data_IF_980888614188
#
_entry.id   IF_980888614188
#
_cell.length_a   1.000
_cell.length_b   1.000
_cell.length_c   1.000
_cell.angle_alpha   90.00
_cell.angle_beta   90.00
_cell.angle_gamma   90.00
#
_symmetry.space_group_name_H-M   'P 1'
#
loop_
_entity.id
_entity.type
_entity.pdbx_description
1 polymer ?
#
# COMPACT_ATOMS: atom_id res chain seq x y z
N UNK A 1 3.26 5.94 21.54
CA UNK A 1 4.62 6.04 20.76
C UNK A 1 5.04 7.44 20.80
N UNK A 2 6.75 7.51 21.24
CA UNK A 2 7.31 9.08 20.36
C UNK A 2 7.71 8.55 18.73
N UNK A 3 7.38 9.55 18.23
CA UNK A 3 7.97 9.81 16.52
C UNK A 3 9.29 9.06 16.80
N UNK A 4 10.50 9.58 17.60
CA UNK A 4 11.79 8.82 17.69
C UNK A 4 11.50 7.17 17.47
N UNK A 5 11.00 6.51 18.13
CA UNK A 5 10.95 5.41 18.46
C UNK A 5 10.71 4.54 17.16
N UNK A 6 9.40 5.25 16.12
CA UNK A 6 9.11 5.09 15.10
C UNK A 6 10.55 5.07 14.08
N UNK A 7 11.04 5.97 14.10
CA UNK A 7 11.85 6.70 13.11
C UNK A 7 13.28 6.01 13.09
N UNK A 8 13.31 5.46 14.57
CA UNK A 8 14.75 4.58 15.09
C UNK A 8 14.90 2.83 14.35
N UNK A 9 13.00 2.76 14.70
CA UNK A 9 12.60 1.03 14.05
C UNK A 9 12.88 0.98 12.74
N UNK A 10 11.74 1.96 11.94
CA UNK A 10 11.25 2.04 10.40
C UNK A 10 12.23 2.28 9.65
N UNK A 11 13.18 3.67 9.86
CA UNK A 11 13.62 4.76 8.96
C UNK A 11 15.25 4.12 8.87
N UNK A 12 15.29 4.34 10.34
CA UNK A 12 17.07 4.12 10.92
C UNK A 12 17.46 3.04 10.66
N UNK A 13 17.15 1.84 11.28
CA UNK A 13 17.45 0.87 11.78
C UNK A 13 18.28 0.60 12.91
N UNK A 14 18.81 -0.92 13.62
CA UNK A 14 19.54 -0.88 14.82
C UNK A 14 21.16 -0.64 14.81
N UNK A 15 21.64 -1.05 13.30
CA UNK A 15 23.15 -0.96 13.04
C UNK A 15 23.42 0.16 11.89
N UNK A 16 22.40 1.13 11.77
CA UNK A 16 23.05 2.18 11.01
C UNK A 16 23.82 3.26 11.40
N UNK A 17 24.92 3.09 11.18
CA UNK A 17 26.50 4.04 11.84
C UNK A 17 27.26 4.38 10.47
N UNK A 18 26.48 5.51 10.41
CA UNK A 18 27.27 6.57 9.14
C UNK A 18 28.92 7.26 9.66
N UNK A 19 29.12 6.78 10.53
CA UNK A 19 31.04 6.80 10.24
C UNK A 19 31.39 6.21 9.59
N UNK A 20 30.77 5.20 9.33
CA UNK A 20 31.57 3.53 8.26
C UNK A 20 31.12 3.60 7.43
N UNK A 21 31.22 5.09 6.79
CA UNK A 21 31.35 5.50 5.08
C UNK A 21 32.11 5.94 4.75
N UNK A 22 32.68 6.10 3.71
CA UNK A 22 33.99 7.08 3.35
C UNK A 22 33.15 8.10 2.85
N UNK A 23 33.73 9.19 2.69
CA UNK A 23 33.68 10.47 2.28
C UNK A 23 32.72 10.97 1.14
N UNK A 24 32.86 9.90 0.02
CA UNK A 24 32.93 10.16 -1.23
C UNK A 24 31.40 9.40 -1.19
N UNK A 25 31.01 8.31 -0.83
CA UNK A 25 29.54 7.75 -0.10
C UNK A 25 28.84 8.65 0.00
N UNK A 26 29.41 9.30 1.25
CA UNK A 26 28.10 10.31 2.43
C UNK A 26 28.49 11.09 0.80
N UNK A 27 28.57 11.78 0.59
CA UNK A 27 28.66 12.96 -0.57
C UNK A 27 27.57 12.41 -1.67
N UNK A 28 27.46 11.19 -2.29
CA UNK A 28 26.20 10.68 -3.14
C UNK A 28 25.19 10.28 -2.60
N UNK A 29 25.04 9.78 -1.14
CA UNK A 29 24.24 9.31 -0.61
C UNK A 29 23.25 10.93 -0.36
N UNK A 30 23.93 12.22 0.19
CA UNK A 30 23.84 13.20 0.08
C UNK A 30 22.70 14.14 -1.19
N UNK A 31 23.26 13.33 -2.03
CA UNK A 31 23.15 14.19 -3.27
C UNK A 31 21.79 13.41 -3.67
N UNK A 32 21.71 12.32 -3.37
CA UNK A 32 20.66 11.26 -4.34
C UNK A 32 19.43 11.95 -3.40
N UNK A 33 19.72 11.80 -2.06
CA UNK A 33 18.35 12.20 -1.05
C UNK A 33 18.16 13.15 -1.31
N UNK A 34 19.14 14.65 -2.05
CA UNK A 34 18.38 15.54 -2.01
C UNK A 34 17.77 15.82 -3.26
N UNK A 35 18.08 14.87 -4.22
CA UNK A 35 16.90 14.77 -5.49
C UNK A 35 15.81 14.26 -5.17
N UNK A 36 15.44 12.98 -4.24
CA UNK A 36 14.70 12.93 -4.11
C UNK A 36 13.74 13.91 -3.29
N UNK A 37 14.20 15.11 -2.67
CA UNK A 37 13.36 15.55 -1.75
C UNK A 37 12.83 17.08 -2.94
N UNK A 38 13.93 17.15 -3.47
CA UNK A 38 13.78 17.98 -4.57
C UNK A 38 12.43 17.78 -5.61
N UNK A 39 12.35 16.71 -6.00
CA UNK A 39 11.15 16.20 -6.77
C UNK A 39 10.13 16.10 -5.63
N UNK A 40 10.06 15.24 -4.60
CA UNK A 40 8.72 16.09 -3.78
C UNK A 40 8.19 17.29 -3.25
N UNK A 41 9.51 18.36 -3.42
CA UNK A 41 8.63 19.19 -3.44
C UNK A 41 8.13 20.15 -4.71
N UNK A 42 9.35 19.79 -5.42
CA UNK A 42 8.60 20.24 -7.03
C UNK A 42 7.15 19.53 -7.22
N UNK A 43 6.66 18.35 -6.65
CA UNK A 43 5.35 17.73 -7.42
C UNK A 43 4.52 18.45 -6.07
N UNK A 44 4.80 18.71 -4.72
CA UNK A 44 3.99 19.12 -3.99
C UNK A 44 3.64 21.00 -4.73
N UNK A 45 4.26 21.74 -5.49
CA UNK A 45 4.47 23.56 -6.11
C UNK A 45 3.60 23.10 -7.09
N UNK A 46 3.62 22.08 -8.00
CA UNK A 46 3.12 21.99 -8.80
C UNK A 46 1.13 21.64 -8.36
N UNK A 47 1.52 20.87 -7.43
CA UNK A 47 -0.08 20.23 -7.23
C UNK A 47 -0.80 21.30 -6.35
N UNK A 48 -0.19 21.94 -5.99
CA UNK A 48 -0.66 23.54 -5.11
C UNK A 48 -1.50 24.49 -5.93
N UNK A 49 -0.32 24.32 -7.10
CA UNK A 49 -0.30 25.82 -8.02
C UNK A 49 -1.66 24.93 -9.10
N UNK A 50 -1.50 23.82 -9.03
CA UNK A 50 -2.36 22.65 -10.19
C UNK A 50 -3.83 23.95 -9.30
N UNK A 51 -3.96 23.24 -7.69
CA UNK A 51 -5.46 23.61 -7.40
C UNK A 51 -5.99 24.63 -7.05
N UNK A 52 -5.05 25.85 -6.75
CA UNK A 52 -5.09 27.14 -6.65
C UNK A 52 -5.32 27.57 -8.25
N UNK A 53 -5.00 27.16 -8.73
CA UNK A 53 -5.46 27.73 -10.55
C UNK A 53 -6.71 26.90 -10.76
N UNK A 54 -7.30 26.30 -10.11
CA UNK A 54 -8.25 25.52 -10.60
C UNK A 54 -9.74 26.10 -9.40
N UNK A 55 -9.47 26.43 -8.33
CA UNK A 55 -9.74 27.32 -7.65
C UNK A 55 -10.29 28.93 -8.05
N UNK A 56 -9.34 29.37 -8.93
CA UNK A 56 -9.37 30.67 -9.36
C UNK A 56 -10.12 30.85 -10.20
N UNK A 57 -9.77 29.57 -11.21
CA UNK A 57 -10.81 28.99 -12.49
C UNK A 57 -12.20 29.10 -12.27
N UNK A 58 -12.31 28.21 -11.56
CA UNK A 58 -13.81 27.41 -11.08
C UNK A 58 -14.59 28.27 -10.35
N UNK A 59 -13.61 29.78 -10.16
CA UNK A 59 -14.64 30.95 -9.14
C UNK A 59 -15.42 31.70 -9.51
N UNK A 60 -17.33 32.20 -8.95
CA UNK A 60 -17.46 32.84 -9.21
C UNK A 60 -17.27 34.40 -9.59
N UNK A 61 -16.07 34.66 -9.04
CA UNK A 61 -15.21 36.12 -9.61
C UNK A 61 -15.01 36.31 -10.63
N UNK A 62 -14.02 34.77 -10.81
CA UNK A 62 -13.07 35.21 -12.14
C UNK A 62 -13.78 35.26 -13.22
N UNK A 63 -15.35 34.39 -13.81
CA UNK A 63 -16.15 34.43 -14.44
C UNK A 63 -16.61 35.84 -14.60
N UNK A 64 -17.13 35.98 -13.82
CA UNK A 64 -17.51 37.87 -13.35
C UNK A 64 -16.55 39.01 -14.11
N UNK A 65 -15.40 38.75 -13.51
CA UNK A 65 -14.11 39.41 -14.28
C UNK A 65 -14.09 39.61 -15.36
N UNK A 66 -14.02 38.05 -15.95
CA UNK A 66 -13.85 37.58 -17.68
C UNK A 66 -14.92 38.34 -18.31
N UNK A 67 -16.08 38.36 -17.74
CA UNK A 67 -17.31 38.96 -18.33
C UNK A 67 -17.45 40.47 -18.52
N UNK A 68 -16.85 41.18 -17.39
CA UNK A 68 -16.68 42.40 -17.39
C UNK A 68 -15.38 43.16 -18.39
N UNK A 69 -14.40 41.83 -18.33
CA UNK A 69 -13.22 42.01 -19.78
C UNK A 69 -13.71 42.58 -20.82
N UNK A 70 -14.46 40.91 -21.21
CA UNK A 70 -15.04 40.99 -22.92
C UNK A 70 -16.41 42.35 -22.83
N UNK A 71 -16.86 42.78 -21.97
CA UNK A 71 -18.34 43.58 -22.14
C UNK A 71 -17.23 45.08 -22.31
N UNK A 72 -16.31 45.04 -21.67
CA UNK A 72 -15.73 46.12 -21.73
C UNK A 72 -15.18 46.36 -23.16
N UNK A 73 -14.07 45.42 -24.00
CA UNK A 73 -13.68 45.61 -25.15
C UNK A 73 -14.44 45.51 -26.18
N UNK A 74 -15.89 45.09 -25.63
CA UNK A 74 -16.97 45.20 -26.98
C UNK A 74 -17.42 46.43 -27.66
N UNK A 75 -17.08 47.22 -26.40
CA UNK A 75 -17.06 48.77 -27.12
C UNK A 75 -16.33 49.52 -27.86
N UNK A 76 -15.17 48.67 -27.51
CA UNK A 76 -14.34 49.67 -28.16
C UNK A 76 -13.61 48.71 -29.66
N UNK A 77 -13.89 49.94 -31.00
CA UNK A 77 -13.91 49.13 -32.08
C UNK A 77 -12.90 48.98 -32.51
N UNK A 78 -12.35 47.67 -33.76
CA UNK A 78 -11.25 47.62 -33.93
C UNK A 78 -10.33 46.93 -32.88
N UNK A 79 -9.94 47.32 -31.69
CA UNK A 79 -9.16 47.18 -30.53
C UNK A 79 -10.22 45.78 -29.74
N UNK A 80 -10.97 45.91 -30.04
CA UNK A 80 -11.93 45.05 -28.82
C UNK A 80 -11.92 43.62 -29.77
N UNK A 81 -11.84 43.53 -30.61
CA UNK A 81 -12.05 42.28 -31.55
C UNK A 81 -10.73 41.44 -31.01
N UNK A 82 -9.69 42.35 -31.39
CA UNK A 82 -8.11 41.34 -30.94
C UNK A 82 -8.34 40.87 -29.32
N UNK A 83 -8.44 42.12 -28.35
CA UNK A 83 -8.29 41.64 -27.50
C UNK A 83 -9.15 40.40 -26.84
N UNK A 84 -10.62 40.69 -27.10
CA UNK A 84 -11.78 39.24 -26.89
C UNK A 84 -11.09 38.42 -27.78
N UNK A 85 -10.29 38.46 -29.05
CA UNK A 85 -9.84 37.15 -29.16
C UNK A 85 -8.98 36.37 -28.34
N UNK A 86 -7.92 37.60 -27.99
CA UNK A 86 -6.64 37.37 -26.88
C UNK A 86 -7.08 36.77 -25.58
N UNK A 87 -8.57 37.34 -25.13
CA UNK A 87 -8.94 36.30 -23.53
C UNK A 87 -9.26 35.52 -24.36
N UNK A 88 -10.41 35.60 -25.07
CA UNK A 88 -10.73 33.63 -25.31
C UNK A 88 -9.89 32.42 -25.70
N UNK A 89 -8.85 33.37 -26.52
CA UNK A 89 -7.35 32.12 -26.58
C UNK A 89 -6.99 31.89 -25.15
N UNK A 90 -6.13 32.73 -24.27
CA UNK A 90 -6.10 32.99 -22.61
C UNK A 90 -6.92 31.77 -22.30
N UNK A 91 -7.88 32.20 -22.33
CA UNK A 91 -9.55 31.25 -21.16
C UNK A 91 -9.29 30.07 -21.66
N UNK A 92 -9.34 29.55 -22.81
CA UNK A 92 -9.29 28.16 -23.85
C UNK A 92 -7.67 27.39 -23.35
N UNK A 93 -6.82 28.02 -23.53
CA UNK A 93 -5.71 27.40 -22.82
C UNK A 93 -5.34 27.12 -21.61
N UNK A 94 -5.86 28.08 -20.58
CA UNK A 94 -6.07 28.30 -19.14
C UNK A 94 -7.56 26.95 -18.46
N UNK A 95 -8.31 26.68 -19.32
CA UNK A 95 -9.49 25.69 -19.22
C UNK A 95 -8.61 24.39 -19.67
N UNK A 96 -8.32 24.35 -20.68
CA UNK A 96 -8.84 22.81 -21.90
C UNK A 96 -6.89 22.66 -22.08
N UNK A 97 -5.86 23.51 -22.18
CA UNK A 97 -4.72 23.10 -22.26
C UNK A 97 -3.58 22.89 -21.07
N UNK A 98 -4.24 23.97 -20.13
CA UNK A 98 -2.80 24.31 -19.04
C UNK A 98 -3.46 22.51 -17.93
N UNK A 99 -4.03 22.74 -17.73
CA UNK A 99 -4.63 21.43 -16.41
C UNK A 99 -4.25 20.22 -16.86
N UNK A 100 -4.31 19.95 -18.00
CA UNK A 100 -3.59 18.86 -18.98
C UNK A 100 -2.02 18.70 -19.06
N UNK A 101 -1.76 19.75 -19.09
CA UNK A 101 -0.05 19.97 -19.17
C UNK A 101 0.74 19.69 -17.62
N UNK A 102 -0.28 20.74 -16.73
CA UNK A 102 0.25 20.34 -15.27
C UNK A 102 0.32 18.94 -14.68
N UNK A 103 -0.77 18.32 -15.08
CA UNK A 103 -1.06 16.98 -14.80
C UNK A 103 0.09 16.17 -15.45
N UNK A 104 0.46 16.42 -16.71
CA UNK A 104 1.69 15.47 -17.08
C UNK A 104 3.26 16.11 -16.50
N UNK A 105 3.10 17.10 -16.13
CA UNK A 105 4.42 17.28 -15.29
C UNK A 105 4.33 17.31 -14.07
N UNK A 106 3.12 16.65 -13.33
CA UNK A 106 3.14 15.67 -11.81
C UNK A 106 3.61 14.28 -11.69
N UNK A 107 2.75 13.45 -13.10
CA UNK A 107 3.57 12.28 -13.21
C UNK A 107 4.70 11.96 -13.72
N UNK A 108 5.28 12.95 -14.67
CA UNK A 108 6.69 12.92 -14.69
C UNK A 108 7.58 12.77 -13.72
N UNK A 109 7.11 13.94 -12.48
CA UNK A 109 7.90 13.87 -11.60
C UNK A 109 7.65 12.54 -10.53
N UNK A 110 6.46 11.87 -10.79
CA UNK A 110 6.23 11.06 -9.74
C UNK A 110 7.16 10.30 -10.30
N UNK A 111 6.76 9.40 -11.73
CA UNK A 111 7.93 8.59 -12.43
C UNK A 111 9.67 8.55 -12.24
N UNK A 112 9.97 10.05 -12.09
CA UNK A 112 11.44 10.28 -12.01
C UNK A 112 11.53 9.96 -10.14
N UNK A 113 10.59 9.87 -9.27
CA UNK A 113 10.81 9.79 -8.00
C UNK A 113 10.75 8.46 -7.99
N UNK A 114 10.20 7.74 -8.52
CA UNK A 114 9.95 5.93 -8.46
C UNK A 114 11.54 5.59 -8.99
N UNK A 115 11.92 6.44 -10.10
CA UNK A 115 12.68 5.47 -11.00
C UNK A 115 14.14 5.84 -9.92
N UNK A 116 14.12 7.34 -8.77
CA UNK A 116 15.52 7.25 -8.63
C UNK A 116 15.48 6.21 -7.17
N UNK A 117 14.29 5.86 -6.53
CA UNK A 117 14.05 5.16 -5.18
C UNK A 117 14.11 3.85 -5.77
N UNK A 118 13.79 3.12 -7.07
CA UNK A 118 14.28 1.83 -7.48
C UNK A 118 16.07 1.70 -7.60
N UNK A 119 16.46 2.96 -8.09
CA UNK A 119 18.10 3.02 -8.62
C UNK A 119 18.35 2.96 -7.20
N UNK A 120 17.87 3.51 -6.17
CA UNK A 120 18.81 3.46 -5.07
C UNK A 120 18.90 1.87 -4.16
N UNK A 121 17.84 1.25 -4.33
CA UNK A 121 17.19 0.51 -3.71
C UNK A 121 17.69 -1.61 -4.44
N UNK A 122 17.05 -1.57 -5.34
CA UNK A 122 17.06 -2.49 -6.52
C UNK A 122 17.98 -2.62 -7.52
N UNK A 123 18.43 -1.63 -8.24
CA UNK A 123 19.00 -1.21 -9.48
C UNK A 123 20.42 -1.55 -9.00
N UNK A 124 21.05 -0.90 -8.10
CA UNK A 124 22.48 -1.39 -8.16
C UNK A 124 22.65 -2.57 -7.79
N UNK A 125 23.76 -3.36 -8.51
CA UNK A 125 24.40 -4.13 -8.11
C UNK A 125 25.12 -4.18 -6.71
N UNK A 126 24.55 -5.14 -6.12
CA UNK A 126 25.30 -5.57 -5.44
C UNK A 126 24.85 -6.89 -3.91
N UNK A 127 23.51 -5.97 -3.51
CA UNK A 127 23.57 -6.44 -2.01
C UNK A 127 22.12 -6.82 -1.48
N UNK A 128 21.26 -6.22 -2.60
CA UNK A 128 19.84 -7.21 -3.01
C UNK A 128 19.33 -7.54 -4.02
N UNK A 129 18.99 -8.91 -3.39
CA UNK A 129 18.29 -9.93 -4.35
C UNK A 129 16.75 -10.33 -3.98
N UNK A 130 16.46 -10.31 -5.19
CA UNK A 130 14.68 -10.57 -5.41
C UNK A 130 14.92 -11.70 -5.83
N UNK A 131 13.88 -12.58 -5.04
CA UNK A 131 13.69 -14.20 -5.95
C UNK A 131 12.58 -14.58 -5.80
N UNK A 132 11.77 -15.08 -6.95
CA UNK A 132 10.52 -15.78 -6.58
C UNK A 132 10.51 -17.57 -6.35
N UNK A 133 9.27 -17.81 -5.71
CA UNK A 133 9.15 -19.05 -4.99
C UNK A 133 9.16 -19.76 -6.65
N UNK A 134 9.29 -21.40 -6.28
CA UNK A 134 8.98 -22.27 -8.20
C UNK A 134 7.39 -21.45 -8.85
N UNK A 135 6.64 -21.97 -7.40
CA UNK A 135 5.27 -21.92 -7.47
C UNK A 135 4.41 -20.09 -7.63
N UNK A 136 5.79 -19.43 -7.97
CA UNK A 136 5.12 -17.92 -8.35
C UNK A 136 4.37 -17.92 -9.63
N UNK A 137 3.31 -16.93 -9.52
CA UNK A 137 2.50 -16.41 -10.86
C UNK A 137 2.96 -15.16 -11.16
N UNK A 138 2.46 -15.18 -12.29
CA UNK A 138 2.69 -13.34 -13.00
C UNK A 138 1.49 -12.47 -12.27
N UNK A 139 1.92 -11.13 -12.25
CA UNK A 139 1.05 -10.36 -12.01
C UNK A 139 0.34 -9.93 -13.29
N UNK A 140 -0.77 -10.57 -14.20
CA UNK A 140 -1.59 -10.20 -15.77
C UNK A 140 -2.36 -8.67 -15.19
N UNK A 141 -2.18 -7.53 -15.12
CA UNK A 141 -2.88 -6.48 -14.73
C UNK A 141 -3.11 -5.66 -15.96
N UNK A 142 -2.89 -6.11 -16.98
CA UNK A 142 -3.47 -5.47 -18.26
C UNK A 142 -3.77 -6.81 -18.70
N UNK A 143 -5.51 -6.29 -19.75
CA UNK A 143 -5.79 -6.86 -20.63
C UNK A 143 -5.66 -6.32 -22.41
N UNK A 144 -4.74 -6.44 -22.97
CA UNK A 144 -4.88 -5.81 -24.45
C UNK A 144 -4.65 -4.10 -24.56
N UNK A 145 -3.36 -3.88 -23.72
CA UNK A 145 -3.06 -2.29 -23.18
C UNK A 145 -4.07 -1.63 -22.31
N UNK A 146 -5.11 -2.02 -21.92
CA UNK A 146 -5.81 -1.35 -20.91
C UNK A 146 -5.81 -1.89 -19.18
N UNK A 147 -5.31 -1.01 -18.64
CA UNK A 147 -5.23 -1.35 -17.06
C UNK A 147 -6.67 -2.03 -16.48
N UNK A 148 -6.67 -3.13 -16.05
CA UNK A 148 -7.72 -3.50 -15.13
C UNK A 148 -7.52 -3.28 -14.01
N UNK A 149 -8.41 -2.94 -12.99
CA UNK A 149 -9.07 -2.80 -11.66
C UNK A 149 -8.68 -4.11 -11.25
N UNK A 150 -7.26 -4.34 -10.43
CA UNK A 150 -6.78 -5.41 -9.66
C UNK A 150 -6.45 -5.11 -8.00
N UNK A 151 -6.98 -5.99 -7.40
CA UNK A 151 -6.88 -6.62 -6.02
C UNK A 151 -5.49 -7.02 -5.94
N UNK A 152 -4.94 -6.18 -4.92
CA UNK A 152 -3.20 -7.28 -4.51
C UNK A 152 -3.44 -7.35 -3.01
N UNK A 153 -3.18 -8.40 -2.28
CA UNK A 153 -3.26 -8.53 -0.72
C UNK A 153 -1.93 -8.91 -0.37
N UNK A 154 -1.26 -8.38 0.62
CA UNK A 154 0.29 -8.86 0.92
C UNK A 154 0.41 -8.85 2.37
N UNK A 155 1.00 -9.12 2.60
CA UNK A 155 2.06 -9.71 4.49
C UNK A 155 2.67 -8.36 4.50
N UNK A 156 2.16 -7.50 5.99
CA UNK A 156 3.06 -6.27 5.81
C UNK A 156 4.01 -6.53 6.78
N UNK A 157 5.45 -6.64 6.26
CA UNK A 157 6.45 -6.70 7.50
C UNK A 157 7.23 -5.48 7.62
N UNK A 158 7.81 -4.72 6.71
CA UNK A 158 8.51 -2.98 6.42
C UNK A 158 7.84 -2.81 5.72
N UNK A 159 7.93 -0.77 5.74
CA UNK A 159 7.86 0.55 5.30
C UNK A 159 8.21 0.34 3.97
N UNK A 160 9.51 -0.88 3.91
CA UNK A 160 9.86 -1.32 2.45
C UNK A 160 8.99 -2.00 1.62
N UNK A 161 8.06 -2.48 2.03
CA UNK A 161 7.05 -3.34 1.42
C UNK A 161 6.38 -2.52 0.40
N UNK A 162 6.18 -0.96 0.71
CA UNK A 162 5.25 -0.24 0.21
C UNK A 162 6.10 -0.09 -1.31
N UNK A 163 7.75 0.04 -1.43
CA UNK A 163 8.39 0.63 -2.79
C UNK A 163 8.58 -1.16 -3.13
N UNK A 164 8.59 -2.21 -2.71
CA UNK A 164 8.90 -3.74 -3.22
C UNK A 164 7.84 -3.81 -4.09
N UNK A 165 6.54 -3.82 -3.82
CA UNK A 165 4.62 -3.80 -4.67
C UNK A 165 5.41 -2.89 -5.68
N UNK A 166 5.58 -1.70 -5.45
CA UNK A 166 5.40 -1.11 -6.86
C UNK A 166 6.40 -0.99 -7.72
N UNK A 167 7.69 -1.81 -7.16
CA UNK A 167 9.14 -2.58 -7.81
C UNK A 167 8.32 -3.78 -8.69
N UNK A 168 7.67 -4.75 -8.05
CA UNK A 168 7.18 -5.99 -8.63
C UNK A 168 5.83 -5.39 -9.64
N UNK A 169 5.37 -4.23 -9.45
CA UNK A 169 4.26 -3.80 -10.91
C UNK A 169 5.15 -3.55 -11.91
N UNK A 170 6.16 -2.51 -11.76
CA UNK A 170 6.93 -1.69 -12.64
C UNK A 170 7.44 -2.93 -13.75
N UNK A 171 8.18 -3.99 -12.91
CA UNK A 171 9.57 -5.04 -13.49
C UNK A 171 8.19 -5.71 -14.41
N UNK A 172 7.05 -6.60 -14.03
CA UNK A 172 5.71 -6.59 -14.61
C UNK A 172 5.49 -5.92 -15.92
N UNK A 173 5.24 -4.38 -15.76
CA UNK A 173 4.68 -3.93 -16.69
C UNK A 173 5.51 -3.83 -18.05
N UNK A 174 6.80 -3.16 -17.80
CA UNK A 174 7.69 -3.12 -18.80
C UNK A 174 8.52 -3.48 -18.78
N UNK A 175 9.10 -4.82 -18.56
CA UNK A 175 10.07 -6.02 -18.63
C UNK A 175 11.49 -5.49 -18.88
N UNK A 176 12.62 -4.28 -18.97
CA UNK A 176 13.83 -4.50 -18.55
C UNK A 176 13.51 -2.67 -18.24
N UNK A 177 12.84 -2.02 -17.27
CA UNK A 177 13.10 -0.52 -16.94
C UNK A 177 13.86 -0.43 -16.06
N UNK A 178 15.34 -1.75 -15.77
CA UNK A 178 15.95 -1.72 -14.93
C UNK A 178 17.23 -1.09 -15.92
N UNK A 179 17.73 -1.23 -17.11
CA UNK A 179 18.39 -1.02 -18.13
C UNK A 179 18.27 0.27 -18.96
N UNK A 180 16.65 0.53 -18.87
CA UNK A 180 16.66 2.37 -18.84
C UNK A 180 16.97 3.76 -18.85
N UNK A 181 17.81 3.69 -20.00
CA UNK A 181 18.57 5.25 -19.40
C UNK A 181 17.31 6.73 -19.02
N UNK A 182 17.24 7.61 -18.17
CA UNK A 182 16.62 8.47 -17.36
C UNK A 182 16.51 9.77 -18.89
N UNK A 183 16.73 9.12 -19.67
CA UNK A 183 16.42 10.17 -20.43
C UNK A 183 15.26 9.53 -21.19
N UNK A 184 15.02 8.09 -21.73
CA UNK A 184 14.28 7.41 -22.36
C UNK A 184 12.79 7.13 -21.63
N UNK A 185 13.34 7.11 -20.54
CA UNK A 185 11.87 7.43 -19.06
C UNK A 185 11.38 9.02 -19.38
N UNK A 186 11.81 9.53 -19.32
CA UNK A 186 11.27 10.85 -19.40
C UNK A 186 10.59 11.02 -21.03
N UNK A 187 11.39 10.77 -22.12
CA UNK A 187 10.59 10.89 -22.95
C UNK A 187 9.01 9.60 -23.38
N UNK A 188 9.12 8.64 -22.96
CA UNK A 188 7.88 8.08 -22.82
C UNK A 188 7.17 8.73 -22.02
N UNK A 189 7.49 8.89 -20.05
CA UNK A 189 6.56 9.63 -19.56
C UNK A 189 6.11 11.14 -20.40
N UNK A 190 6.58 11.65 -21.27
CA UNK A 190 5.88 12.80 -21.77
C UNK A 190 5.09 12.79 -23.06
N UNK A 191 5.67 11.71 -23.67
CA UNK A 191 4.89 11.48 -25.29
C UNK A 191 3.85 10.25 -25.26
N UNK A 192 3.50 9.85 -24.36
CA UNK A 192 3.06 8.56 -24.13
C UNK A 192 1.81 9.10 -23.24
N UNK A 193 0.78 9.02 -23.51
CA UNK A 193 -0.57 9.23 -22.55
C UNK A 193 -0.54 8.09 -21.60
N UNK A 194 0.29 8.57 -20.64
CA UNK A 194 0.90 7.16 -19.68
C UNK A 194 -0.44 7.13 -19.03
N UNK A 195 -1.37 6.32 -19.34
CA UNK A 195 -2.79 6.04 -18.08
C UNK A 195 -1.90 4.67 -17.91
N UNK A 196 -1.00 4.30 -18.58
CA UNK A 196 -0.04 3.26 -18.20
C UNK A 196 1.09 2.90 -17.19
N UNK A 197 1.09 3.36 -16.74
CA UNK A 197 2.43 3.45 -14.97
C UNK A 197 1.41 2.76 -14.02
N UNK A 198 1.04 1.33 -13.83
CA UNK A 198 0.42 0.87 -12.81
C UNK A 198 1.33 1.06 -11.22
N UNK A 199 0.85 2.35 -11.09
CA UNK A 199 0.81 2.84 -9.80
C UNK A 199 0.28 2.02 -8.56
N UNK A 200 0.83 1.34 -7.41
CA UNK A 200 0.03 0.65 -6.43
C UNK A 200 -0.76 2.16 -5.93
N UNK A 201 -2.36 1.79 -5.59
CA UNK A 201 -2.96 2.43 -4.58
C UNK A 201 -2.72 1.77 -3.04
N UNK A 202 -2.11 2.29 -2.39
CA UNK A 202 -2.65 1.59 -0.66
C UNK A 202 -4.10 1.71 -0.09
N UNK A 203 -4.36 1.21 0.18
CA UNK A 203 -5.91 1.19 1.05
C UNK A 203 -5.09 1.41 2.40
N UNK A 204 -5.28 1.82 3.02
CA UNK A 204 -4.86 2.03 4.52
C UNK A 204 -5.04 3.40 5.23
N UNK A 205 -5.15 3.74 6.77
CA UNK A 205 -5.28 4.93 7.33
C UNK A 205 -6.78 5.23 7.52
N UNK A 206 -7.67 5.08 6.71
CA UNK A 206 -8.72 5.32 6.45
C UNK A 206 -8.64 6.05 4.74
N UNK A 207 -7.58 6.23 4.29
CA UNK A 207 -7.28 7.29 2.74
C UNK A 207 -6.83 6.04 1.54
N UNK A 208 -6.66 6.12 0.37
CA UNK A 208 -6.03 5.75 -0.78
C UNK A 208 -5.21 6.71 -1.26
N UNK A 209 -4.17 6.35 -1.21
CA UNK A 209 -2.70 6.86 -1.59
C UNK A 209 -1.86 6.66 -2.54
N UNK A 210 -0.97 7.14 -2.96
CA UNK A 210 -0.06 6.57 -3.52
C UNK A 210 1.27 7.29 -2.70
N UNK A 211 2.15 6.36 -3.07
CA UNK A 211 3.58 6.92 -2.45
C UNK A 211 4.12 7.56 -3.49
N UNK A 212 5.16 8.62 -3.00
CA UNK A 212 5.55 8.98 -1.36
C UNK A 212 4.23 10.49 -1.51
N UNK A 213 3.46 10.40 -0.46
CA UNK A 213 2.75 11.86 -0.16
C UNK A 213 3.34 11.97 1.46
N UNK A 214 3.74 12.89 1.60
CA UNK A 214 3.82 13.87 2.63
C UNK A 214 2.44 13.55 3.36
N UNK A 215 1.73 13.48 2.71
CA UNK A 215 0.02 13.04 3.19
C UNK A 215 0.12 11.83 4.18
N UNK A 216 0.72 10.79 3.28
CA UNK A 216 0.79 9.32 4.18
C UNK A 216 1.77 9.63 5.53
N UNK A 217 2.28 10.07 5.50
CA UNK A 217 3.26 10.35 6.99
C UNK A 217 2.43 11.48 7.72
N UNK A 218 1.79 12.45 7.50
CA UNK A 218 0.57 13.15 7.68
C UNK A 218 -0.82 11.74 9.34
N UNK A 219 -0.92 11.18 7.96
CA UNK A 219 -1.98 10.38 8.20
C UNK A 219 -1.51 9.11 9.14
N UNK A 220 -0.22 8.72 8.87
CA UNK A 220 0.44 7.74 10.22
C UNK A 220 0.05 8.49 11.33
N UNK A 221 1.11 9.63 11.49
CA UNK A 221 0.93 10.38 12.70
C UNK A 221 -0.33 11.02 13.16
N UNK A 222 -1.22 11.16 12.20
CA UNK A 222 -2.47 11.49 13.06
C UNK A 222 -3.48 11.02 12.92
N UNK A 223 -3.95 9.85 11.89
CA UNK A 223 -5.08 9.01 11.65
C UNK A 223 -4.57 7.70 12.89
N UNK A 224 -5.94 7.37 13.00
CA UNK A 224 -6.44 6.20 13.87
C UNK A 224 -5.85 4.83 12.44
N UNK A 225 -5.35 3.93 12.31
CA UNK A 225 -4.91 3.16 11.40
C UNK A 225 -6.28 2.15 10.90
N UNK A 226 -7.18 1.97 12.37
CA UNK A 226 -8.32 1.29 12.12
C UNK A 226 -9.38 1.93 11.40
N UNK A 227 -9.25 3.12 10.89
CA UNK A 227 -9.80 3.90 10.27
C UNK A 227 -10.12 3.31 8.74
N UNK A 228 -11.27 3.02 8.28
CA UNK A 228 -11.72 1.83 7.01
C UNK A 228 -12.26 3.27 6.49
N UNK A 229 -11.97 2.75 5.25
CA UNK A 229 -12.62 3.23 4.03
C UNK A 229 -14.13 2.59 3.65
N UNK A 230 -15.05 3.03 3.69
CA UNK A 230 -16.78 2.92 3.07
C UNK A 230 -16.77 2.37 1.56
N UNK A 231 -17.08 1.28 1.33
CA UNK A 231 -17.53 0.57 0.12
C UNK A 231 -17.99 2.07 -1.12
N UNK A 232 -18.63 3.06 -0.73
CA UNK A 232 -19.06 3.77 -1.69
C UNK A 232 -17.98 5.24 -1.82
N UNK A 233 -16.97 4.95 -1.16
CA UNK A 233 -15.75 5.90 -1.01
C UNK A 233 -14.38 5.43 -2.27
N UNK A 234 -14.53 4.04 -2.50
CA UNK A 234 -13.86 3.36 -3.14
C UNK A 234 -14.54 3.57 -4.54
N UNK A 235 -15.88 3.12 -4.66
CA UNK A 235 -16.85 3.46 -5.87
C UNK A 235 -16.30 4.50 -6.90
N UNK A 236 -16.64 5.92 -5.88
CA UNK A 236 -16.68 7.39 -6.29
C UNK A 236 -15.18 7.08 -6.89
N UNK A 237 -13.78 6.93 -6.16
CA UNK A 237 -12.76 6.89 -6.53
C UNK A 237 -12.22 6.62 -7.57
N UNK A 238 -12.74 4.95 -8.03
CA UNK A 238 -12.84 4.21 -9.16
C UNK A 238 -13.61 5.41 -10.25
N UNK A 239 -14.84 5.46 -10.26
CA UNK A 239 -15.52 5.98 -11.19
C UNK A 239 -14.69 7.75 -11.60
N UNK A 240 -13.50 8.03 -10.53
CA UNK A 240 -13.39 9.19 -10.96
C UNK A 240 -11.62 8.89 -11.84
N UNK A 241 -11.02 8.67 -10.96
CA UNK A 241 -9.60 8.36 -11.90
C UNK A 241 -9.57 6.64 -12.74
N UNK A 242 -10.90 6.22 -12.57
CA UNK A 242 -10.56 4.74 -13.79
C UNK A 242 -10.31 3.39 -13.39
N UNK A 243 -9.54 2.52 -13.85
CA UNK A 243 -9.07 1.22 -13.49
C UNK A 243 -7.98 2.10 -12.68
N UNK A 244 -7.69 0.90 -11.45
CA UNK A 244 -6.52 1.35 -10.57
C UNK A 244 -5.92 -0.17 -10.07
N UNK A 245 -4.82 0.02 -9.89
CA UNK A 245 -4.47 -1.25 -8.99
C UNK A 245 -4.17 -0.90 -7.53
N UNK A 246 -5.04 -1.76 -6.47
CA UNK A 246 -5.00 -1.41 -5.03
C UNK A 246 -4.29 -2.34 -4.54
N UNK A 247 -3.78 -2.06 -3.45
CA UNK A 247 -2.85 -2.76 -2.68
C UNK A 247 -3.40 -3.01 -0.92
N UNK A 248 -4.01 -3.84 -0.57
CA UNK A 248 -4.46 -3.82 0.78
C UNK A 248 -3.28 -5.13 1.60
N UNK A 249 -3.04 -4.53 2.68
CA UNK A 249 -2.19 -5.19 4.52
C UNK A 249 -3.23 -5.01 5.02
N UNK A 250 -4.05 -6.57 5.30
CA UNK A 250 -4.84 -6.72 6.16
C UNK A 250 -4.84 -6.94 7.16
N UNK A 251 -3.65 -6.53 7.68
CA UNK A 251 -3.24 -7.50 8.64
C UNK A 251 -3.20 -6.42 9.96
N UNK A 252 -2.93 -6.94 11.17
CA UNK A 252 -2.72 -5.65 12.02
C UNK A 252 -1.52 -5.22 12.64
N UNK A 253 -1.69 -4.02 12.10
CA UNK A 253 -0.26 -3.32 11.80
C UNK A 253 0.38 -2.81 13.46
N UNK A 254 1.44 -3.90 13.38
CA UNK A 254 2.44 -3.36 15.03
C UNK A 254 3.27 -2.71 14.76
N UNK A 255 3.14 -1.28 14.99
CA UNK A 255 3.90 0.08 15.40
C UNK A 255 5.03 -0.06 16.33
N UNK A 256 4.86 -1.35 17.10
CA UNK A 256 5.73 -1.44 18.19
C UNK A 256 6.12 -2.87 18.54
N UNK A 257 6.96 -3.49 18.95
CA UNK A 257 7.80 -4.60 19.13
C UNK A 257 6.71 -5.17 20.69
N UNK A 258 6.35 -4.21 21.01
CA UNK A 258 5.72 -4.52 22.20
C UNK A 258 4.55 -5.04 21.87
N UNK A 259 3.54 -3.76 21.07
CA UNK A 259 2.04 -4.41 20.53
C UNK A 259 2.29 -5.97 20.22
N UNK A 260 3.24 -6.03 19.39
CA UNK A 260 3.78 -7.25 19.08
C UNK A 260 3.82 -8.72 19.55
N UNK A 261 4.35 -8.22 20.83
CA UNK A 261 4.53 -9.17 21.74
C UNK A 261 3.29 -9.96 22.99
N UNK A 262 2.76 -8.36 23.06
CA UNK A 262 1.33 -8.97 23.19
C UNK A 262 0.07 -9.03 22.36
N UNK A 263 -0.02 -8.96 21.42
CA UNK A 263 -0.97 -9.76 20.58
C UNK A 263 -0.59 -10.94 20.41
N UNK A 264 0.75 -11.48 20.42
CA UNK A 264 1.35 -13.11 20.87
C UNK A 264 1.31 -13.28 21.61
N UNK A 265 1.37 -13.12 22.87
CA UNK A 265 1.10 -13.23 23.92
C UNK A 265 -1.13 -13.64 23.92
N UNK A 266 -1.66 -12.51 23.42
CA UNK A 266 -3.10 -12.72 23.19
C UNK A 266 -3.57 -14.05 22.71
N UNK A 267 -3.03 -14.11 21.23
CA UNK A 267 -2.82 -15.35 20.50
C UNK A 267 -2.72 -16.63 21.19
N UNK A 268 -1.36 -16.62 22.09
CA UNK A 268 -1.03 -17.69 23.10
C UNK A 268 -1.95 -18.25 24.09
N UNK A 269 -2.75 -17.05 24.83
CA UNK A 269 -3.69 -16.97 25.64
C UNK A 269 -4.92 -17.73 25.32
N UNK A 270 -5.21 -17.18 24.20
CA UNK A 270 -6.59 -17.48 23.53
C UNK A 270 -6.71 -18.96 22.60
N UNK A 271 -5.75 -19.32 22.35
CA UNK A 271 -5.52 -20.67 21.69
C UNK A 271 -6.51 -21.64 22.63
N UNK A 272 -7.31 -22.29 21.62
CA UNK A 272 -7.80 -22.50 20.07
C UNK A 272 -8.38 -21.69 19.51
N UNK A 273 -9.17 -21.25 20.07
CA UNK A 273 -10.20 -19.67 20.16
C UNK A 273 -9.47 -18.75 19.19
N UNK A 274 -8.48 -18.40 18.96
CA UNK A 274 -7.67 -17.45 18.28
C UNK A 274 -6.28 -18.21 17.64
N UNK A 275 -6.62 -18.23 16.42
CA UNK A 275 -5.52 -18.55 15.71
C UNK A 275 -3.74 -18.34 16.14
N UNK A 276 -2.92 -19.04 16.03
CA UNK A 276 -1.17 -18.66 16.68
C UNK A 276 -0.65 -18.43 14.89
N UNK A 277 -0.36 -16.99 14.89
CA UNK A 277 0.78 -16.62 13.55
C UNK A 277 2.09 -16.53 14.80
N UNK A 278 3.34 -16.61 13.62
CA UNK A 278 4.22 -16.67 13.99
C UNK A 278 4.91 -15.22 13.42
N UNK A 279 5.05 -15.72 12.05
CA UNK A 279 5.47 -14.88 10.68
C UNK A 279 4.51 -13.92 10.31
N UNK A 280 3.13 -14.04 10.71
CA UNK A 280 2.31 -13.04 9.59
C UNK A 280 1.32 -12.88 11.45
N UNK A 281 0.68 -11.30 11.37
CA UNK A 281 0.20 -10.97 11.96
C UNK A 281 -1.56 -11.21 11.49
N UNK A 282 -2.10 -11.17 12.84
CA UNK A 282 -3.72 -11.43 12.61
C UNK A 282 -4.39 -10.27 11.79
N UNK A 283 -5.28 -11.43 10.75
CA UNK A 283 -5.91 -10.47 9.85
C UNK A 283 -6.70 -9.57 10.79
N UNK A 284 -6.88 -8.11 10.02
CA UNK A 284 -8.09 -7.07 9.91
C UNK A 284 -9.77 -7.72 8.78
N UNK A 285 -10.17 -7.85 8.98
CA UNK A 285 -11.50 -8.25 7.75
C UNK A 285 -12.00 -6.77 7.42
N UNK A 286 -12.65 -6.63 7.93
CA UNK A 286 -13.00 -5.09 7.76
C UNK A 286 -13.35 -4.36 6.49
N UNK A 287 -11.81 -3.77 6.70
CA UNK A 287 -11.28 -2.96 5.03
C UNK A 287 -11.49 -4.20 3.77
N UNK A 288 -11.29 -5.72 4.45
CA UNK A 288 -10.83 -6.49 2.69
C UNK A 288 -12.34 -6.55 2.18
N UNK A 289 -13.12 -6.56 3.32
CA UNK A 289 -14.68 -7.04 2.87
C UNK A 289 -15.34 -5.47 2.38
N UNK A 290 -15.05 -4.71 3.03
CA UNK A 290 -15.17 -3.14 2.25
C UNK A 290 -15.04 -3.00 0.35
N UNK A 291 -13.50 -3.69 -0.06
CA UNK A 291 -12.96 -3.13 -1.14
C UNK A 291 -13.81 -4.84 -1.69
N UNK A 292 -14.17 -5.85 -1.27
CA UNK A 292 -14.84 -6.70 -2.00
C UNK A 292 -16.20 -6.39 -2.33
N UNK A 293 -16.67 -5.61 -1.14
CA UNK A 293 -18.04 -5.33 -1.28
C UNK A 293 -18.49 -4.35 -2.37
N UNK A 294 -17.26 -3.07 -2.66
CA UNK A 294 -17.41 -1.65 -3.75
C UNK A 294 -17.07 -2.93 -5.26
N UNK A 295 -16.37 -3.72 -4.99
CA UNK A 295 -15.89 -4.60 -6.57
C UNK A 295 -17.78 -5.33 -7.01
N UNK A 296 -18.03 -6.21 -5.85
CA UNK A 296 -19.41 -6.60 -5.91
C UNK A 296 -20.62 -5.50 -6.63
N UNK A 297 -21.23 -4.47 -6.36
CA UNK A 297 -21.70 -3.48 -6.51
C UNK A 297 -21.18 -3.05 -7.91
N UNK A 298 -20.02 -2.77 -8.12
CA UNK A 298 -19.34 -2.50 -9.22
C UNK A 298 -19.52 -3.48 -10.88
N UNK A 299 -19.88 -4.94 -10.12
CA UNK A 299 -20.04 -5.88 -11.06
C UNK A 299 -21.79 -6.08 -11.04
N UNK A 300 -22.39 -5.35 -10.58
CA UNK A 300 -23.66 -5.38 -10.19
C UNK A 300 -24.21 -6.78 -9.21
N UNK A 301 -23.43 -8.02 -8.77
CA UNK A 301 -23.46 -8.90 -8.31
C UNK A 301 -24.45 -9.18 -7.06
N UNK A 302 -25.80 -9.01 -6.72
CA UNK A 302 -26.41 -8.95 -5.79
C UNK A 302 -25.45 -10.78 -5.06
N UNK A 303 -25.26 -9.99 -3.61
CA UNK A 303 -24.64 -10.87 -2.27
C UNK A 303 -26.05 -12.26 -2.38
N UNK A 304 -25.45 -13.49 -2.62
CA UNK A 304 -25.79 -14.44 -2.15
C UNK A 304 -27.31 -14.41 -0.55
N UNK A 305 -28.15 -14.23 -0.73
CA UNK A 305 -29.06 -13.83 0.59
C UNK A 305 -29.43 -15.14 1.21
N UNK A 306 -29.31 -16.30 0.37
CA UNK A 306 -29.91 -17.77 1.02
C UNK A 306 -28.81 -18.64 1.72
N UNK A 307 -28.40 -19.14 2.98
CA UNK A 307 -29.43 -19.83 3.46
C UNK A 307 -29.69 -18.92 5.26
N UNK A 308 -30.62 -18.42 5.69
CA UNK A 308 -30.55 -18.75 7.09
C UNK A 308 -31.43 -19.44 7.96
N UNK A 309 -31.94 -20.87 7.16
CA UNK A 309 -32.22 -22.00 7.73
C UNK A 309 -31.41 -22.70 7.69
N UNK A 310 -30.67 -23.15 8.86
CA UNK A 310 -30.32 -24.05 9.40
C UNK A 310 -28.73 -23.59 10.38
N UNK A 311 -28.99 -22.91 11.01
CA UNK A 311 -28.03 -22.21 12.49
C UNK A 311 -29.12 -22.07 13.28
N UNK A 312 -29.69 -23.12 14.13
CA UNK A 312 -29.91 -23.09 15.43
C UNK A 312 -29.50 -24.76 15.86
N UNK A 313 -28.67 -24.74 17.03
CA UNK A 313 -28.86 -23.64 18.48
C UNK A 313 -27.36 -23.92 19.06
N UNK A 314 -26.47 -22.77 18.55
CA UNK A 314 -25.85 -22.16 19.50
C UNK A 314 -26.23 -20.99 20.39
N UNK A 315 -27.51 -20.77 20.32
CA UNK A 315 -28.02 -19.67 21.68
C UNK A 315 -28.27 -20.82 22.43
N UNK A 316 -28.94 -22.45 22.74
CA UNK A 316 -28.72 -22.93 23.75
C UNK A 316 -27.59 -23.12 25.06
N UNK A 317 -26.30 -23.19 23.94
CA UNK A 317 -25.07 -23.67 24.37
C UNK A 317 -24.78 -21.99 25.10
N UNK A 318 -24.96 -20.54 24.72
CA UNK A 318 -24.48 -19.77 25.05
C UNK A 318 -25.53 -19.48 26.22
N UNK A 319 -26.73 -20.09 26.47
CA UNK A 319 -27.69 -19.92 27.52
C UNK A 319 -27.14 -20.89 28.64
N UNK A 320 -26.57 -21.59 28.56
CA UNK A 320 -25.73 -22.89 29.29
C UNK A 320 -24.49 -22.20 29.81
N UNK A 321 -23.77 -21.84 28.70
CA UNK A 321 -22.47 -20.89 29.60
C UNK A 321 -22.75 -19.88 30.11
N UNK A 322 -23.67 -18.96 29.95
CA UNK A 322 -23.56 -17.92 30.58
C UNK A 322 -24.70 -17.68 31.89
N UNK A 323 -25.46 -18.83 32.36
CA UNK A 323 -26.01 -19.67 33.24
C UNK A 323 -24.62 -20.33 34.00
N UNK A 324 -23.56 -20.76 33.33
CA UNK A 324 -22.48 -20.88 34.61
C UNK A 324 -21.66 -19.97 34.81
N UNK A 325 -21.21 -18.64 34.06
CA UNK A 325 -20.27 -17.92 33.85
C UNK A 325 -20.99 -16.90 35.14
N UNK A 326 -22.30 -16.62 34.87
CA UNK A 326 -22.66 -15.94 36.12
C UNK A 326 -22.70 -16.76 37.61
N UNK A 327 -22.67 -18.16 37.74
CA UNK A 327 -22.64 -18.77 38.75
C UNK A 327 -20.80 -18.94 39.55
N UNK A 328 -20.03 -18.42 38.15
CA UNK A 328 -18.44 -18.47 37.98
C UNK A 328 -18.25 -17.10 38.68
N UNK A 329 -18.81 -15.83 38.02
CA UNK A 329 -18.44 -14.66 38.08
C UNK A 329 -18.98 -14.39 39.65
N UNK A 330 -19.61 -15.23 40.28
CA UNK A 330 -20.55 -14.72 41.67
C UNK A 330 -19.29 -14.91 42.84
N UNK A 331 -18.19 -15.96 42.18
CA UNK A 331 -17.16 -16.38 43.06
C UNK A 331 -15.91 -15.64 42.43
N UNK A 332 -15.51 -14.98 41.58
CA UNK A 332 -14.23 -14.54 41.06
C UNK A 332 -14.23 -13.25 41.43
N UNK A 333 -15.20 -12.12 42.06
CA UNK A 333 -15.14 -10.63 42.21
C UNK A 333 -13.69 -10.54 43.47
N UNK A 334 -12.56 -10.66 43.04
CA UNK A 334 -11.05 -10.45 43.85
C UNK A 334 -10.31 -10.24 42.64
N UNK A 335 -10.54 -8.93 41.84
CA UNK A 335 -9.22 -8.71 41.01
C UNK A 335 -9.52 -8.33 39.43
N UNK A 336 -8.77 -6.82 39.41
CA UNK A 336 -9.07 -6.01 38.22
C UNK A 336 -9.41 -6.38 37.07
N UNK A 337 -10.78 -6.40 36.74
CA UNK A 337 -10.88 -6.61 34.81
C UNK A 337 -11.22 -5.43 34.07
N UNK A 338 -10.40 -4.68 33.54
CA UNK A 338 -10.57 -3.56 32.55
C UNK A 338 -11.82 -4.38 31.27
N UNK A 339 -12.51 -3.80 31.05
CA UNK A 339 -13.34 -3.72 30.28
C UNK A 339 -13.11 -3.17 28.95
N UNK A 340 -13.19 -4.97 28.49
CA UNK A 340 -12.72 -4.54 26.81
C UNK A 340 -13.78 -3.76 26.30
N UNK A 341 -13.69 -2.64 25.85
CA UNK A 341 -15.15 -1.99 24.68
C UNK A 341 -15.46 -2.64 23.47
N UNK A 342 -15.84 -3.07 23.08
CA UNK A 342 -16.19 -3.75 21.72
C UNK A 342 -17.12 -1.93 20.99
N UNK A 343 -16.97 -1.03 20.89
CA UNK A 343 -17.28 0.30 20.25
C UNK A 343 -17.84 -0.18 19.38
N UNK A 344 -19.19 -0.38 19.19
CA UNK A 344 -20.30 0.06 18.08
C UNK A 344 -20.38 1.48 18.20
N UNK A 345 -19.84 1.68 17.12
CA UNK A 345 -19.38 3.28 16.68
C UNK A 345 -20.72 3.41 15.13
N UNK A 346 -21.62 3.57 15.01
CA UNK A 346 -22.27 3.69 13.64
C UNK A 346 -21.65 5.36 13.30
N UNK A 347 -20.78 5.94 12.80
CA UNK A 347 -20.55 6.93 11.95
C UNK A 347 -21.32 7.66 11.48
N UNK A 348 -22.35 8.09 12.04
CA UNK A 348 -23.33 9.51 10.99
C UNK A 348 -22.60 10.19 10.33
N UNK A 349 -22.23 10.74 9.11
CA UNK A 349 -21.19 11.61 8.15
C UNK A 349 -22.02 12.25 7.28
N UNK A 350 -22.68 13.40 7.12
CA UNK A 350 -23.26 14.14 6.37
C UNK A 350 -21.72 14.56 5.92
N UNK A 351 -22.18 14.26 3.95
CA UNK A 351 -21.20 15.01 3.56
C UNK A 351 -21.66 15.29 2.28
N UNK A 352 -21.09 16.91 2.09
CA UNK A 352 -21.80 17.63 1.24
C UNK A 352 -21.35 16.95 -0.30
N UNK A 353 -22.29 17.45 -1.03
CA UNK A 353 -22.47 16.76 -2.65
C UNK A 353 -21.44 17.88 -3.16
N UNK A 354 -20.23 17.46 -3.89
CA UNK A 354 -19.53 17.77 -4.91
C UNK A 354 -19.77 16.71 -6.15
N UNK A 355 -21.00 16.95 -6.74
CA UNK A 355 -21.28 16.58 -8.26
C UNK A 355 -20.28 16.99 -9.05
N UNK A 356 -18.83 16.40 -9.36
CA UNK A 356 -18.09 16.44 -10.66
C UNK A 356 -18.96 15.26 -12.10
N UNK A 357 -19.28 15.51 -12.57
CA UNK A 357 -19.23 15.15 -13.61
C UNK A 357 -18.59 14.32 -14.35
N UNK A 358 -18.11 13.01 -14.25
CA UNK A 358 -17.50 12.16 -15.11
C UNK A 358 -17.97 11.35 -15.95
N UNK A 359 -18.25 11.61 -17.12
CA UNK A 359 -18.69 10.57 -18.18
C UNK A 359 -18.06 9.30 -17.64
N UNK A 360 -19.16 8.37 -17.94
CA UNK A 360 -19.48 6.44 -17.92
C UNK A 360 -17.94 6.43 -18.49
N UNK A 361 -17.05 5.81 -17.89
CA UNK A 361 -15.53 5.24 -18.12
C UNK A 361 -16.02 3.76 -17.36
N UNK A 362 -15.89 2.79 -18.50
CA UNK A 362 -16.52 1.82 -17.64
C UNK A 362 -14.94 0.81 -17.40
N UNK A 363 -15.30 0.71 -16.04
CA UNK A 363 -14.45 -0.13 -14.75
C UNK A 363 -13.99 -1.30 -15.54
N UNK A 364 -12.95 -1.71 -15.73
CA UNK A 364 -13.29 -3.16 -16.11
C UNK A 364 -12.24 -3.84 -15.09
N UNK A 365 -12.78 -4.93 -14.18
CA UNK A 365 -12.37 -5.64 -12.67
C UNK A 365 -11.50 -6.96 -13.29
N UNK A 366 -10.53 -7.21 -12.89
CA UNK A 366 -9.74 -8.36 -13.19
C UNK A 366 -10.49 -9.62 -12.55
N UNK A 367 -10.14 -10.54 -13.30
CA UNK A 367 -10.72 -11.61 -13.16
C UNK A 367 -9.89 -12.70 -11.56
N UNK A 368 -8.51 -12.34 -11.32
CA UNK A 368 -7.97 -12.52 -10.73
C UNK A 368 -7.64 -11.44 -9.22
N UNK A 369 -7.57 -12.02 -7.75
CA UNK A 369 -6.83 -11.57 -6.64
C UNK A 369 -5.34 -11.79 -6.72
N UNK A 370 -4.54 -11.09 -6.17
CA UNK A 370 -3.53 -11.67 -5.97
C UNK A 370 -3.03 -12.15 -4.37
N UNK A 371 -2.36 -12.70 -4.18
CA UNK A 371 -1.30 -12.85 -2.95
C UNK A 371 -0.66 -13.06 -2.82
N UNK A 372 0.47 -11.76 -2.32
CA UNK A 372 1.75 -11.56 -2.05
C UNK A 372 1.96 -12.21 -0.68
N UNK A 373 3.44 -12.92 -0.48
CA UNK A 373 3.62 -13.62 0.38
C UNK A 373 5.12 -12.96 0.73
N UNK A 374 5.61 -11.66 0.98
CA UNK A 374 7.08 -11.20 0.90
C UNK A 374 7.76 -11.21 2.30
N UNK A 375 8.67 -12.21 2.34
CA UNK A 375 9.50 -12.07 3.28
C UNK A 375 11.34 -11.65 3.20
N UNK A 376 12.12 -11.11 4.30
CA UNK A 376 12.97 -10.38 4.22
C UNK A 376 13.88 -11.83 4.87
N UNK A 377 15.18 -12.05 4.78
CA UNK A 377 16.35 -12.72 5.28
C UNK A 377 17.75 -11.89 4.54
N UNK A 378 18.92 -11.97 5.81
CA UNK A 378 19.97 -11.83 5.79
C UNK A 378 20.78 -12.72 5.77
N UNK A 379 21.87 -13.15 5.03
CA UNK A 379 22.46 -14.46 5.03
C UNK A 379 23.86 -13.86 5.95
N UNK A 380 23.86 -14.01 7.14
CA UNK A 380 24.76 -14.17 7.96
C UNK A 380 25.80 -14.76 8.18
N UNK A 381 27.19 -15.27 8.14
CA UNK A 381 28.24 -15.82 7.90
C UNK A 381 28.77 -16.72 9.41
N UNK A 382 27.81 -17.49 10.11
CA UNK A 382 27.84 -17.76 11.19
C UNK A 382 29.43 -19.41 11.66
N UNK A 383 30.15 -18.64 12.11
CA UNK A 383 31.43 -19.72 12.59
C UNK A 383 31.15 -20.73 13.20
N UNK A 384 29.95 -20.87 14.19
CA UNK A 384 29.42 -21.74 14.95
C UNK A 384 28.29 -22.08 15.01
N UNK A 385 27.90 -22.84 14.44
CA UNK A 385 26.43 -23.05 13.96
C UNK A 385 26.48 -24.63 14.26
N UNK A 386 25.05 -25.07 15.28
CA UNK A 386 24.89 -26.59 15.67
C UNK A 386 23.47 -26.45 14.72
N UNK A 387 23.57 -27.44 13.62
CA UNK A 387 22.85 -28.03 12.85
C UNK A 387 21.63 -28.92 13.87
N UNK A 388 20.65 -28.18 14.03
CA UNK A 388 19.04 -28.54 15.08
C UNK A 388 18.26 -29.67 13.83
N UNK A 389 18.70 -29.54 12.92
CA UNK A 389 18.30 -30.36 11.88
C UNK A 389 18.63 -32.16 12.04
N UNK A 390 19.59 -32.00 11.88
CA UNK A 390 20.92 -33.31 11.92
C UNK A 390 21.20 -33.89 13.38
N UNK A 391 20.70 -33.28 14.22
CA UNK A 391 21.07 -33.39 15.74
C UNK A 391 22.04 -33.74 15.98
N UNK A 392 23.54 -33.34 14.92
CA UNK A 392 24.70 -32.88 15.78
C UNK A 392 25.57 -31.78 15.83
N UNK A 393 25.67 -32.02 17.03
CA UNK A 393 26.23 -30.64 17.83
C UNK A 393 27.75 -30.26 17.19
N UNK A 394 28.06 -30.93 16.96
CA UNK A 394 29.66 -30.90 15.73
C UNK A 394 29.51 -29.30 15.49
N UNK A 395 30.14 -27.90 15.70
CA UNK A 395 30.03 -26.53 15.19
C UNK A 395 30.33 -26.59 13.75
N UNK A 396 29.22 -25.89 12.66
CA UNK A 396 29.49 -25.73 11.20
C UNK A 396 30.26 -24.77 10.90
N UNK A 397 31.33 -24.00 10.81
CA UNK A 397 31.02 -23.22 9.44
C UNK A 397 29.92 -22.95 8.41
N UNK A 398 28.91 -21.82 8.18
CA UNK A 398 28.18 -22.03 7.46
C UNK A 398 27.28 -20.91 7.38
N UNK A 399 27.01 -20.52 6.50
CA UNK A 399 26.02 -19.09 5.80
C UNK A 399 24.43 -19.82 6.08
N UNK A 400 23.87 -18.87 7.35
CA UNK A 400 22.06 -19.54 7.68
C UNK A 400 22.17 -18.20 7.32
N UNK A 401 20.22 -18.24 6.72
CA UNK A 401 19.78 -17.41 6.46
C UNK A 401 18.83 -16.60 7.99
N UNK A 402 19.04 -15.81 8.52
CA UNK A 402 17.95 -14.93 9.41
C UNK A 402 16.79 -14.21 8.60
N UNK A 403 15.76 -14.30 9.31
CA UNK A 403 14.70 -13.64 9.00
C UNK A 403 14.87 -12.08 9.58
N UNK A 404 15.01 -10.85 8.85
CA UNK A 404 14.92 -9.44 9.41
C UNK A 404 13.83 -8.71 8.69
N UNK A 405 13.36 -7.26 9.88
CA UNK A 405 12.62 -6.66 9.56
C UNK A 405 13.38 -5.49 8.78
N UNK A 406 13.64 -5.21 7.47
CA UNK A 406 14.49 -4.48 7.16
C UNK A 406 13.95 -2.84 7.38
N UNK A 407 14.57 -1.62 8.00
CA UNK A 407 14.83 -0.35 7.58
C UNK A 407 14.67 -0.25 6.61
N UNK A 408 14.15 1.17 6.28
CA UNK A 408 14.42 1.73 4.74
C UNK A 408 16.15 1.92 4.74
N UNK A 409 16.54 2.62 5.91
CA UNK A 409 18.17 2.81 5.30
C UNK A 409 18.96 1.43 4.97
N UNK A 410 18.34 0.30 6.11
CA UNK A 410 18.89 -0.79 5.91
C UNK A 410 19.09 -1.26 4.25
N UNK A 411 18.05 -0.65 3.84
CA UNK A 411 17.64 -1.13 2.19
C UNK A 411 18.72 -0.17 1.03
N UNK A 412 18.51 0.98 1.44
CA UNK A 412 19.30 1.97 0.40
C UNK A 412 20.38 2.22 0.91
N UNK A 413 20.99 1.82 1.81
CA UNK A 413 22.48 1.68 2.20
C UNK A 413 23.18 0.42 2.46
N UNK A 414 22.47 -1.28 1.90
CA UNK A 414 22.85 -2.09 1.70
C UNK A 414 24.05 -1.86 0.66
N UNK A 415 24.05 -1.55 -0.44
CA UNK A 415 25.18 -1.36 -1.65
C UNK A 415 26.35 -0.39 -0.85
N UNK A 416 26.28 0.31 0.01
CA UNK A 416 27.10 0.95 0.81
C UNK A 416 28.36 0.55 1.34
N UNK A 417 27.27 -0.82 2.57
CA UNK A 417 28.21 -1.55 3.94
C UNK A 417 28.93 -1.82 3.51
N UNK A 418 30.48 -2.09 3.92
CA UNK A 418 31.43 -2.60 3.68
C UNK A 418 31.21 -3.99 4.67
N UNK A 419 31.43 -5.32 3.58
CA UNK A 419 31.45 -6.60 4.74
C UNK A 419 30.24 -7.05 4.90
N UNK A 420 29.25 -7.82 4.03
CA UNK A 420 28.99 -8.13 3.60
C UNK A 420 28.19 -8.55 4.32
N UNK A 421 26.67 -8.67 4.24
CA UNK A 421 25.76 -9.81 4.78
C UNK A 421 24.46 -9.18 3.39
N UNK A 422 24.53 -10.25 2.35
CA UNK A 422 23.52 -9.22 1.16
C UNK A 422 21.90 -9.78 1.54
N UNK A 423 21.30 -8.53 1.91
CA UNK A 423 19.34 -9.02 1.93
C UNK A 423 19.08 -9.73 0.89
N UNK A 424 18.11 -10.64 0.70
CA UNK A 424 17.53 -11.77 0.09
C UNK A 424 15.96 -11.15 0.04
N UNK A 425 15.42 -11.24 -1.01
CA UNK A 425 14.26 -10.96 -0.34
C UNK A 425 13.69 -11.96 -1.44
N UNK A 426 12.37 -12.71 -0.62
CA UNK A 426 11.98 -14.08 -0.84
C UNK A 426 10.19 -13.38 -1.20
N UNK A 427 10.04 -13.58 -2.71
CA UNK A 427 8.43 -13.28 -3.08
C UNK A 427 7.57 -14.51 -3.63
N UNK A 428 6.36 -14.57 -2.79
CA UNK A 428 5.46 -15.59 -3.81
C UNK A 428 3.97 -15.16 -3.71
N UNK A 429 3.87 -15.21 -5.48
CA UNK A 429 2.77 -14.82 -5.73
C UNK A 429 1.82 -15.71 -6.26
N UNK A 430 0.65 -15.82 -5.45
CA UNK A 430 -0.49 -16.71 -5.87
C UNK A 430 -2.07 -15.95 -6.53
N UNK A 431 -2.43 -16.51 -7.12
CA UNK A 431 -3.68 -16.28 -8.15
C UNK A 431 -5.22 -16.26 -7.42
N UNK A 432 -5.96 -16.14 -6.81
CA UNK A 432 -7.38 -16.09 -6.63
C UNK A 432 -8.45 -15.18 -6.97
N UNK A 433 -8.88 -16.30 -8.12
CA UNK A 433 -10.27 -16.23 -8.65
C UNK A 433 -11.33 -15.25 -7.75
N UNK A 434 -11.52 -14.12 -8.15
CA UNK A 434 -12.11 -13.03 -7.36
C UNK A 434 -13.77 -13.01 -7.49
N UNK A 435 -14.25 -13.82 -8.56
CA UNK A 435 -15.86 -14.24 -9.13
C UNK A 435 -16.31 -15.00 -7.95
N UNK A 436 -15.55 -15.81 -7.41
CA UNK A 436 -16.42 -17.08 -6.19
C UNK A 436 -16.01 -15.91 -4.76
N UNK A 437 -15.44 -14.90 -4.64
CA UNK A 437 -15.85 -13.85 -3.49
C UNK A 437 -16.87 -12.75 -3.86
N UNK A 438 -17.05 -12.23 -4.80
CA UNK A 438 -17.73 -11.16 -4.80
C UNK A 438 -19.39 -11.50 -4.16
N UNK A 439 -19.92 -12.71 -4.41
CA UNK A 439 -21.00 -13.37 -3.85
C UNK A 439 -21.00 -13.50 -2.01
N UNK A 440 -19.86 -13.33 -1.60
CA UNK A 440 -19.56 -14.05 -0.42
C UNK A 440 -20.42 -13.45 0.78
N UNK A 441 -20.61 -13.53 1.64
CA UNK A 441 -21.32 -13.03 3.22
C UNK A 441 -20.19 -12.57 3.60
N UNK A 442 -19.77 -11.36 4.41
CA UNK A 442 -18.91 -10.98 5.06
C UNK A 442 -18.42 -12.02 6.13
N UNK A 443 -18.98 -12.70 7.09
CA UNK A 443 -18.18 -14.00 7.77
C UNK A 443 -17.51 -14.87 6.81
N UNK A 444 -18.28 -15.65 6.01
CA UNK A 444 -17.36 -16.38 4.33
C UNK A 444 -16.46 -15.74 4.38
N UNK A 445 -16.41 -14.15 3.84
CA UNK A 445 -14.93 -13.57 3.94
C UNK A 445 -13.87 -13.02 4.44
N UNK A 446 -14.58 -13.22 5.69
CA UNK A 446 -13.49 -13.21 7.07
C UNK A 446 -12.73 -14.63 7.01
N UNK A 447 -14.01 -15.48 7.03
CA UNK A 447 -13.08 -17.03 7.34
C UNK A 447 -12.07 -17.53 6.12
N UNK A 448 -12.62 -16.75 4.70
CA UNK A 448 -11.65 -17.19 3.98
C UNK A 448 -10.41 -16.74 3.81
N UNK A 449 -10.30 -14.94 4.36
CA UNK A 449 -9.49 -14.82 4.67
C UNK A 449 -7.71 -15.40 5.81
N UNK A 450 -8.75 -15.95 6.92
CA UNK A 450 -8.27 -16.37 7.96
C UNK A 450 -7.67 -17.62 7.01
N UNK A 451 -8.33 -18.63 6.75
CA UNK A 451 -7.83 -19.71 5.78
C UNK A 451 -6.36 -19.13 5.14
N UNK A 452 -6.57 -18.64 4.49
CA UNK A 452 -5.07 -17.72 3.19
C UNK A 452 -4.31 -17.30 4.32
N UNK A 453 -4.40 -16.75 5.76
CA UNK A 453 -3.27 -16.35 6.40
C UNK A 453 -2.56 -17.29 6.88
N UNK A 454 -3.28 -18.76 7.36
CA UNK A 454 -2.99 -20.15 7.81
C UNK A 454 -1.97 -20.43 6.28
N UNK A 455 -2.33 -20.42 5.64
CA UNK A 455 -1.76 -21.05 4.34
C UNK A 455 -0.56 -20.35 4.18
N UNK A 456 -0.66 -19.17 4.25
CA UNK A 456 0.63 -18.17 4.31
C UNK A 456 2.13 -18.16 5.11
N UNK A 457 1.44 -18.37 6.15
CA UNK A 457 1.89 -18.70 7.82
C UNK A 457 2.61 -19.93 7.37
N UNK A 458 1.82 -21.16 7.07
CA UNK A 458 2.51 -22.61 6.53
C UNK A 458 3.91 -22.43 5.69
N UNK A 459 3.49 -21.78 4.40
CA UNK A 459 4.25 -21.41 3.06
C UNK A 459 5.46 -20.64 3.57
N UNK A 460 5.56 -19.97 4.55
CA UNK A 460 6.24 -19.12 5.45
C UNK A 460 7.65 -19.79 5.98
N UNK A 461 6.87 -20.55 6.81
CA UNK A 461 7.93 -21.89 8.21
C UNK A 461 8.44 -23.51 6.88
N UNK A 462 7.35 -23.41 5.68
CA UNK A 462 7.98 -24.54 4.70
C UNK A 462 9.15 -23.69 4.27
N UNK A 463 9.62 -22.11 3.72
CA UNK A 463 10.34 -21.91 3.29
C UNK A 463 11.57 -21.70 4.18
N UNK A 464 11.24 -21.34 5.26
CA UNK A 464 12.54 -21.05 6.06
C UNK A 464 13.08 -22.39 6.39
N UNK A 465 12.51 -23.65 6.28
CA UNK A 465 13.08 -25.17 6.34
C UNK A 465 13.83 -26.05 5.06
N UNK A 466 13.56 -25.31 3.76
CA UNK A 466 13.81 -25.42 2.46
C UNK A 466 15.23 -24.68 3.40
N UNK A 467 15.24 -23.62 3.34
CA UNK A 467 16.57 -22.57 3.29
C UNK A 467 17.85 -23.13 4.46
N UNK A 468 17.54 -24.37 5.68
CA UNK A 468 18.10 -24.59 6.64
C UNK A 468 19.28 -25.23 5.85
N UNK A 469 20.88 -24.96 6.68
CA UNK A 469 22.46 -24.77 6.27
C UNK A 469 22.64 -25.96 5.61
N UNK A 470 23.15 -25.79 4.31
CA UNK A 470 24.00 -26.67 3.64
C UNK A 470 25.89 -25.73 3.91
#
# INVERSE_FOLDING_TARGET
>A
MGITDFLKVHIAGSDFNLRCLSLDRKKNIVFEFSQLILYVVAYIIVSKFQYGMLFILNSKISRRVYRLYCKFWYYIPILGVINIGIANSISNFLFHVFPPFLNRISTVLEVLFYYEILQMTFSKEGNIKIYFTNDSEELLIMNSNQLLTTLIISNHRSVVDYILINVLLYRNFNGNWESMSRSDILKRAWNETLNIHPQAKFISWGDIFKLPTLYLLINILTKNENHVIDSGNIIRYLNTWGNQVFVLFPEVNILTTELGIIQRKINQNYYPHVMKYYNVLYPRYKMFVNVINAFAQLCDIKKSLLNRKLIYPRHIISEATVRISNKVDKILKEDDSIPLVFGNYESVGQQNELLINSKDQKIFLNKYLYDLSVVYYKAKVVEKSHDHVKGTLKPQKGVQLEQIVPSLFDIFFANYKRGRDPIIVIVDIRRHRIDQLLPLKNEKLEKWLEILWMKKERLIIENEAKISLK
#
